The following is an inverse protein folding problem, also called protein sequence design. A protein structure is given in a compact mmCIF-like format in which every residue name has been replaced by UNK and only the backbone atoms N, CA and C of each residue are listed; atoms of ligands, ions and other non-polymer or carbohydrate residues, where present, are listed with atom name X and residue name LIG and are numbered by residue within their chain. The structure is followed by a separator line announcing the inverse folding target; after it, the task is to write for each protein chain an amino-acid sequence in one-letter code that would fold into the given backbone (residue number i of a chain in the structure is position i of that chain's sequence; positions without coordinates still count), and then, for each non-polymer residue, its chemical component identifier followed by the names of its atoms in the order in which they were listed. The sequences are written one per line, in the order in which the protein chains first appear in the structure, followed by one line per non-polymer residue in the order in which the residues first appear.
data_IF_191406442081
#
_entry.id   IF_191406442081
#
_cell.length_a   1.000
_cell.length_b   1.000
_cell.length_c   1.000
_cell.angle_alpha   90.00
_cell.angle_beta   90.00
_cell.angle_gamma   90.00
#
_symmetry.space_group_name_H-M   'P 1'
#
loop_
_entity.id
_entity.type
_entity.pdbx_description
1 polymer ?
#
# COMPACT_ATOMS: atom_id res chain seq x y z
N UNK A 1 -12.74 12.15 16.16
CA UNK A 1 -11.96 12.25 14.84
C UNK A 1 -12.58 12.90 14.21
N UNK A 2 -13.98 13.13 13.39
CA UNK A 2 -15.01 13.78 12.67
C UNK A 2 -14.19 15.07 12.12
N UNK A 3 -13.62 15.80 13.30
CA UNK A 3 -13.41 17.55 13.76
C UNK A 3 -12.39 17.82 12.67
N UNK A 4 -11.18 17.36 12.55
CA UNK A 4 -10.21 17.45 11.41
C UNK A 4 -10.58 17.28 9.66
N UNK A 5 -11.62 16.46 9.54
CA UNK A 5 -12.17 15.83 8.54
C UNK A 5 -12.90 17.34 7.87
N UNK A 6 -13.98 17.83 9.00
CA UNK A 6 -14.61 18.62 8.48
C UNK A 6 -14.34 20.17 8.20
N UNK A 7 -13.44 20.52 8.44
CA UNK A 7 -12.66 22.01 8.76
C UNK A 7 -12.33 21.98 7.29
N UNK A 8 -11.57 21.27 6.31
CA UNK A 8 -11.21 21.81 5.01
C UNK A 8 -12.27 21.63 4.62
N UNK A 9 -13.50 21.00 4.17
CA UNK A 9 -14.66 20.94 3.55
C UNK A 9 -15.59 22.02 3.91
N UNK A 10 -15.05 22.61 5.14
CA UNK A 10 -16.29 24.24 5.32
C UNK A 10 -15.50 25.50 4.80
N UNK A 11 -13.92 25.52 4.74
CA UNK A 11 -13.32 25.76 3.07
C UNK A 11 -12.83 26.05 2.10
N UNK A 12 -12.79 25.15 1.79
CA UNK A 12 -12.73 24.48 0.38
C UNK A 12 -14.26 24.82 -0.31
N UNK A 13 -13.84 25.36 -1.97
CA UNK A 13 -15.75 24.98 -2.92
C UNK A 13 -15.65 23.52 -2.33
N UNK A 14 -17.19 23.47 -2.41
CA UNK A 14 -17.84 22.07 -2.29
C UNK A 14 -17.31 21.17 -4.05
N UNK A 15 -16.37 19.88 -3.55
CA UNK A 15 -16.10 19.11 -4.63
C UNK A 15 -14.88 19.39 -4.95
N UNK A 16 -13.87 20.78 -4.54
CA UNK A 16 -12.85 20.63 -4.81
C UNK A 16 -11.76 20.37 -3.60
N UNK A 17 -12.47 19.70 -2.62
CA UNK A 17 -11.71 18.47 -1.49
C UNK A 17 -11.37 17.37 -2.15
N UNK A 18 -10.35 16.67 -2.25
CA UNK A 18 -9.93 15.14 -2.71
C UNK A 18 -8.72 14.82 -1.53
N UNK A 19 -9.35 13.60 -0.86
CA UNK A 19 -8.44 12.61 -0.08
C UNK A 19 -8.22 10.87 -0.14
N UNK A 20 -6.80 10.89 -0.08
CA UNK A 20 -6.00 9.94 -0.15
C UNK A 20 -5.41 9.66 0.55
N UNK A 21 -4.75 8.28 1.36
CA UNK A 21 -3.74 7.81 1.83
C UNK A 21 -2.91 7.47 1.36
N UNK A 22 -2.04 8.33 1.13
CA UNK A 22 -0.61 8.90 0.47
C UNK A 22 0.24 7.85 1.00
N UNK A 23 0.34 7.77 1.55
CA UNK A 23 1.73 7.18 2.70
C UNK A 23 1.76 5.48 2.71
N UNK A 24 -0.17 5.33 2.86
CA UNK A 24 -0.09 3.53 3.03
C UNK A 24 0.46 2.89 1.46
N UNK A 25 -0.90 4.30 0.31
CA UNK A 25 -0.20 3.81 -1.49
C UNK A 25 1.21 3.56 -1.36
N UNK A 26 1.58 5.02 -1.07
CA UNK A 26 3.42 4.81 -1.58
C UNK A 26 4.12 3.58 -1.14
N UNK A 27 3.89 3.11 0.48
CA UNK A 27 4.60 2.22 0.99
C UNK A 27 4.27 0.73 0.28
N UNK A 28 3.03 0.73 -0.63
CA UNK A 28 2.67 -0.33 -1.20
C UNK A 28 2.82 -0.42 -3.04
N UNK A 29 3.25 0.84 -3.07
CA UNK A 29 3.47 0.76 -4.65
C UNK A 29 4.64 1.01 -5.20
N UNK A 30 5.81 1.68 -4.26
CA UNK A 30 7.27 2.25 -4.16
C UNK A 30 7.81 1.45 -3.40
N UNK A 31 7.10 0.91 -2.58
CA UNK A 31 8.17 0.15 -1.15
C UNK A 31 8.61 1.25 -0.16
N UNK A 32 8.10 2.50 -0.06
CA UNK A 32 9.30 3.79 0.63
C UNK A 32 7.30 4.80 0.94
N UNK A 33 6.94 4.82 2.18
CA UNK A 33 6.38 5.79 2.51
C UNK A 33 6.28 7.24 2.51
N UNK A 34 7.95 7.18 2.36
CA UNK A 34 8.33 8.78 2.16
C UNK A 34 8.59 9.53 1.02
N UNK A 35 7.99 8.63 -0.09
CA UNK A 35 7.91 8.93 -0.99
C UNK A 35 6.31 9.30 -1.45
N UNK A 36 5.30 9.36 -0.41
CA UNK A 36 3.90 10.10 -0.71
C UNK A 36 3.94 11.42 -1.35
N UNK A 37 4.55 12.54 -0.52
CA UNK A 37 4.66 13.95 -1.12
C UNK A 37 4.88 13.87 -2.70
N UNK A 38 5.60 13.03 -3.16
CA UNK A 38 5.93 12.63 -4.68
C UNK A 38 4.71 12.51 -5.47
N UNK A 39 4.36 11.20 -4.94
CA UNK A 39 2.96 10.84 -5.32
C UNK A 39 1.72 11.25 -5.14
N UNK A 40 1.99 12.67 -4.37
CA UNK A 40 0.71 13.35 -4.32
C UNK A 40 1.14 14.80 -5.26
N UNK A 41 2.57 15.33 -5.46
CA UNK A 41 2.90 16.18 -6.58
C UNK A 41 2.68 15.93 -7.59
N UNK A 42 2.67 14.66 -8.06
CA UNK A 42 1.76 13.96 -9.78
C UNK A 42 0.64 13.77 -9.71
N UNK A 43 0.12 13.55 -8.52
CA UNK A 43 -1.19 13.62 -8.71
C UNK A 43 -1.84 15.18 -9.07
N UNK A 44 -1.43 15.90 -8.24
CA UNK A 44 -1.77 17.31 -8.32
C UNK A 44 -1.37 18.00 -9.45
N UNK A 45 -0.01 17.85 -10.07
CA UNK A 45 0.24 17.98 -11.73
C UNK A 45 -0.66 17.53 -12.40
N UNK A 46 -1.16 16.21 -12.24
CA UNK A 46 -1.81 15.83 -13.44
C UNK A 46 -3.26 16.36 -13.39
N UNK A 47 -4.09 16.93 -11.50
CA UNK A 47 -5.18 17.35 -11.48
C UNK A 47 -5.15 19.36 -12.15
N UNK A 48 -3.94 19.48 -13.00
CA UNK A 48 -4.25 20.88 -13.24
C UNK A 48 -3.58 21.55 -12.48
N UNK A 49 -3.11 21.59 -10.89
CA UNK A 49 -3.05 22.47 -9.27
C UNK A 49 -1.64 22.63 -9.78
N UNK A 50 -0.94 22.14 -10.48
CA UNK A 50 0.61 22.75 -10.12
C UNK A 50 1.12 23.42 -12.07
N UNK A 51 1.35 24.87 -12.08
CA UNK A 51 1.63 25.26 -13.41
C UNK A 51 2.97 25.09 -13.47
N UNK A 52 3.10 23.95 -13.72
CA UNK A 52 4.99 23.92 -14.71
C UNK A 52 5.09 22.08 -15.70
N UNK A 53 6.13 22.43 -16.25
CA UNK A 53 6.12 21.44 -17.19
C UNK A 53 6.51 19.88 -16.66
N UNK A 54 5.92 18.83 -17.35
CA UNK A 54 6.86 17.69 -16.69
C UNK A 54 7.89 17.46 -16.49
N UNK A 55 8.73 18.55 -17.66
CA UNK A 55 9.86 18.29 -17.89
C UNK A 55 10.86 18.94 -16.88
N UNK A 56 9.99 19.97 -16.41
CA UNK A 56 10.50 20.81 -15.25
C UNK A 56 10.59 20.04 -13.88
N UNK A 57 9.55 18.76 -13.82
CA UNK A 57 9.24 18.34 -12.74
C UNK A 57 10.26 17.24 -13.26
N UNK A 58 10.26 16.50 -13.86
CA UNK A 58 11.64 15.22 -14.12
C UNK A 58 12.95 15.60 -14.04
N UNK A 59 13.39 17.29 -14.73
CA UNK A 59 14.52 18.12 -13.90
C UNK A 59 14.75 18.21 -12.74
N UNK A 60 13.87 18.46 -11.92
CA UNK A 60 14.09 18.60 -10.48
C UNK A 60 14.17 17.63 -9.30
N UNK A 61 13.53 16.49 -9.66
CA UNK A 61 13.85 14.76 -9.33
C UNK A 61 15.51 14.73 -9.82
N UNK A 62 15.64 15.08 -10.72
CA UNK A 62 17.13 14.40 -10.63
C UNK A 62 18.11 15.36 -10.75
N UNK A 63 17.80 16.83 -9.95
CA UNK A 63 18.90 17.64 -9.31
C UNK A 63 18.59 17.33 -8.23
N UNK A 64 17.43 17.41 -7.52
CA UNK A 64 17.85 16.89 -6.01
C UNK A 64 18.63 15.66 -5.92
N UNK A 65 18.99 14.77 -6.47
CA UNK A 65 19.85 13.59 -6.26
C UNK A 65 19.54 12.16 -5.66
N UNK A 66 18.62 12.78 -4.38
CA UNK A 66 18.26 11.51 -3.76
C UNK A 66 16.85 11.17 -4.51
N UNK A 67 16.81 9.68 -4.24
CA UNK A 67 16.12 8.13 -4.55
C UNK A 67 15.61 9.08 -6.05
N UNK A 68 16.33 9.29 -7.05
CA UNK A 68 15.95 9.75 -8.27
C UNK A 68 14.74 8.53 -9.31
N UNK A 69 15.60 7.67 -9.22
CA UNK A 69 14.41 6.40 -9.45
C UNK A 69 13.06 6.03 -9.21
N UNK A 70 13.18 5.86 -7.46
CA UNK A 70 11.71 5.96 -6.31
C UNK A 70 10.61 7.02 -6.85
N UNK A 71 11.60 8.63 -6.74
CA UNK A 71 10.86 9.53 -7.45
C UNK A 71 9.77 9.99 -8.61
N UNK A 72 10.81 9.45 -9.20
CA UNK A 72 9.83 9.39 -10.97
C UNK A 72 9.02 8.67 -11.02
N UNK A 73 8.88 7.04 -10.05
CA UNK A 73 8.05 6.21 -10.01
C UNK A 73 6.77 6.84 -9.24
N UNK A 74 7.14 7.31 -7.94
CA UNK A 74 5.88 8.07 -6.99
C UNK A 74 5.39 9.16 -8.20
N UNK A 75 5.99 9.82 -8.47
CA UNK A 75 5.23 10.78 -9.14
C UNK A 75 4.38 10.21 -10.84
N UNK A 76 4.89 8.92 -11.24
CA UNK A 76 4.11 8.10 -12.24
C UNK A 76 2.95 7.67 -11.61
N UNK A 77 3.14 7.18 -10.56
CA UNK A 77 1.83 6.53 -9.61
C UNK A 77 0.85 7.97 -9.29
N UNK A 78 1.12 8.69 -9.01
CA UNK A 78 0.09 9.81 -8.30
C UNK A 78 -0.52 10.72 -10.07
N UNK A 79 0.32 10.80 -11.02
CA UNK A 79 -0.63 10.64 -12.34
C UNK A 79 -1.68 9.97 -13.12
N UNK A 80 -0.95 8.55 -13.02
CA UNK A 80 -1.75 6.96 -13.32
C UNK A 80 -3.14 7.72 -12.19
N UNK A 81 -2.90 7.60 -10.36
CA UNK A 81 -4.10 7.84 -9.55
C UNK A 81 -4.63 9.17 -9.75
N UNK A 82 -4.52 9.89 -10.28
CA UNK A 82 -5.55 11.41 -10.97
C UNK A 82 -6.02 10.83 -12.60
N UNK A 83 -5.95 10.19 -13.09
CA UNK A 83 -6.13 9.65 -14.79
C UNK A 83 -6.68 8.73 -14.74
N UNK A 84 -6.18 7.29 -14.14
CA UNK A 84 -7.05 6.06 -14.21
C UNK A 84 -7.13 5.14 -12.17
N UNK A 85 -7.97 6.16 -11.51
CA UNK A 85 -7.75 5.33 -10.54
C UNK A 85 -8.41 4.13 -10.24
N UNK A 86 -8.79 3.79 -10.86
CA UNK A 86 -9.89 2.13 -10.92
C UNK A 86 -8.04 1.31 -11.33
N UNK A 87 -7.27 1.53 -11.89
CA UNK A 87 -6.16 0.75 -12.10
C UNK A 87 -5.19 0.81 -11.23
N UNK A 88 -4.57 1.56 -10.14
CA UNK A 88 -4.15 2.09 -9.21
C UNK A 88 -4.51 1.66 -8.07
N UNK A 89 -6.07 1.64 -7.51
CA UNK A 89 -6.90 0.51 -6.65
C UNK A 89 -6.27 -0.86 -7.06
N UNK A 90 -6.29 -1.15 -8.59
CA UNK A 90 -6.30 -2.91 -8.39
C UNK A 90 -4.78 -3.61 -8.02
N UNK A 91 -3.97 -2.55 -8.49
CA UNK A 91 -2.61 -2.54 -7.88
C UNK A 91 -2.43 -2.77 -6.76
N UNK A 92 -3.06 -1.82 -5.86
CA UNK A 92 -3.28 -1.75 -4.47
C UNK A 92 -4.56 -2.67 -3.83
N UNK A 93 -4.63 -3.80 -4.70
CA UNK A 93 -5.92 -5.04 -4.20
C UNK A 93 -4.60 -5.82 -3.40
N UNK A 94 -4.73 -6.28 -2.09
CA UNK A 94 -3.78 -7.03 -1.65
C UNK A 94 -4.28 -8.69 -3.41
N UNK A 95 -2.96 -8.74 -2.77
CA UNK A 95 -3.04 -10.43 -3.76
C UNK A 95 -3.75 -11.26 -3.16
N UNK A 96 -5.22 -11.56 -3.93
CA UNK A 96 -5.56 -12.79 -3.28
C UNK A 96 -4.82 -14.00 -3.59
N UNK A 97 -3.89 -14.33 -2.62
CA UNK A 97 -3.23 -15.46 -2.43
C UNK A 97 -4.70 -16.64 -2.15
N UNK A 98 -4.51 -17.29 -3.10
CA UNK A 98 -5.71 -18.24 -3.29
C UNK A 98 -5.65 -19.18 -2.04
N UNK A 99 -6.78 -19.19 -1.57
CA UNK A 99 -6.99 -19.73 0.15
C UNK A 99 -6.23 -21.15 -0.05
N UNK A 100 -5.10 -21.01 0.59
CA UNK A 100 -3.89 -22.16 1.09
C UNK A 100 -5.13 -22.88 1.43
N UNK A 101 -5.26 -24.38 1.32
CA UNK A 101 -5.50 -25.75 1.84
C UNK A 101 -5.37 -25.16 3.13
N UNK A 102 -6.09 -25.42 4.12
CA UNK A 102 -5.51 -25.18 5.90
C UNK A 102 -4.78 -26.20 6.14
N UNK A 103 -5.07 -27.55 5.95
CA UNK A 103 -4.37 -28.38 6.27
C UNK A 103 -2.80 -28.55 5.61
N UNK A 104 -2.78 -28.16 4.47
CA UNK A 104 -1.15 -28.06 3.46
C UNK A 104 -0.71 -26.72 4.18
N UNK A 105 -1.47 -25.93 4.78
CA UNK A 105 -0.81 -24.90 6.02
C UNK A 105 -0.07 -25.35 7.51
N UNK A 106 -0.84 -26.16 7.87
CA UNK A 106 -0.52 -26.82 9.04
C UNK A 106 0.62 -27.89 8.91
N UNK A 107 0.25 -28.64 8.30
CA UNK A 107 1.20 -29.47 7.25
C UNK A 107 3.29 -28.91 7.14
N UNK A 108 2.99 -27.89 6.49
CA UNK A 108 4.07 -27.20 6.08
C UNK A 108 4.83 -26.77 7.38
N UNK A 109 3.73 -26.34 7.82
CA UNK A 109 4.13 -25.35 9.43
C UNK A 109 4.78 -27.01 10.54
N UNK A 110 3.95 -27.28 10.66
CA UNK A 110 4.34 -28.59 11.62
C UNK A 110 5.73 -29.04 11.08
N UNK A 111 6.40 -28.98 9.72
CA UNK A 111 7.51 -29.99 9.31
C UNK A 111 8.24 -28.52 9.47
N UNK A 112 8.44 -27.64 9.51
CA UNK A 112 9.02 -26.33 9.86
C UNK A 112 9.47 -26.56 11.14
N UNK A 113 8.22 -26.70 12.29
CA UNK A 113 8.58 -26.33 13.63
C UNK A 113 9.32 -27.77 13.76
N UNK A 114 9.16 -28.61 13.78
CA UNK A 114 9.83 -30.30 13.57
C UNK A 114 11.75 -29.79 13.26
N UNK A 115 11.68 -29.05 12.22
CA UNK A 115 13.16 -28.78 11.79
C UNK A 115 14.12 -27.74 12.74
N UNK A 116 12.93 -27.02 13.12
CA UNK A 116 13.57 -25.83 14.40
C UNK A 116 13.66 -26.06 15.54
N UNK A 117 12.73 -27.02 15.98
CA UNK A 117 12.96 -27.46 17.28
C UNK A 117 12.92 -29.55 17.33
N UNK A 118 11.99 -29.92 17.85
CA UNK A 118 11.33 -31.05 17.56
C UNK A 118 9.91 -31.56 17.25
N UNK A 119 9.46 -32.85 16.84
CA UNK A 119 8.21 -33.12 16.61
C UNK A 119 7.28 -32.91 17.66
N UNK A 120 7.59 -32.78 19.39
CA UNK A 120 6.71 -32.18 20.18
C UNK A 120 6.20 -30.82 20.22
N UNK A 121 6.91 -29.56 19.51
CA UNK A 121 6.85 -28.70 19.20
C UNK A 121 5.77 -28.34 18.18
N UNK A 122 5.91 -29.68 17.21
CA UNK A 122 5.09 -29.56 15.89
C UNK A 122 3.71 -30.21 16.56
N UNK A 123 3.56 -31.02 17.36
CA UNK A 123 2.45 -31.87 17.70
C UNK A 123 1.41 -30.83 18.59
N UNK A 124 2.20 -29.80 19.35
CA UNK A 124 1.44 -28.74 20.40
C UNK A 124 1.18 -27.53 19.04
N UNK A 125 1.77 -27.23 18.40
CA UNK A 125 1.12 -26.41 17.44
C UNK A 125 -0.23 -26.96 16.53
N UNK A 126 -0.19 -28.17 16.46
CA UNK A 126 -1.08 -29.16 15.77
C UNK A 126 -2.47 -29.49 16.45
N UNK A 127 -2.13 -29.37 18.01
CA UNK A 127 -3.04 -29.49 18.63
C UNK A 127 -3.85 -28.19 19.04
N UNK A 128 -2.98 -26.99 19.18
CA UNK A 128 -3.55 -25.67 19.20
C UNK A 128 -4.71 -25.14 17.89
N UNK A 129 -4.19 -25.80 17.01
CA UNK A 129 -4.98 -25.32 15.84
C UNK A 129 -6.29 -25.93 15.43
N UNK A 130 -6.47 -27.44 15.71
CA UNK A 130 -7.29 -28.10 16.32
C UNK A 130 -8.36 -27.57 16.96
N UNK A 131 -7.90 -27.55 18.42
CA UNK A 131 -8.67 -26.82 19.04
C UNK A 131 -9.35 -25.54 18.52
N UNK A 132 -9.09 -24.54 17.74
CA UNK A 132 -9.44 -23.28 17.39
C UNK A 132 -10.76 -23.86 16.33
N UNK A 133 -10.10 -24.53 15.73
CA UNK A 133 -11.04 -25.28 14.29
C UNK A 133 -12.41 -25.92 15.12
N UNK A 134 -12.24 -26.34 15.98
CA UNK A 134 -13.44 -26.83 16.79
C UNK A 134 -14.16 -25.96 17.40
N UNK A 135 -13.97 -24.65 17.83
CA UNK A 135 -14.14 -23.66 18.29
C UNK A 135 -15.29 -22.67 17.11
N UNK A 136 -14.36 -22.76 15.51
CA UNK A 136 -14.81 -21.99 14.70
C UNK A 136 -16.50 -22.75 14.13
N UNK A 137 -16.62 -24.47 13.90
CA UNK A 137 -17.52 -24.61 13.85
C UNK A 137 -18.89 -24.48 14.34
#
# INVERSE_FOLDING_TARGET
TGMLESLPSRRVRAGALRSLDAQAMAGRLIGDAQAANVLLLGFAWQSGLVPVSREALDQAVALNGVAVAGNRLALAWGRLLAADPAFVEAHLAPAVEPAQDLDAVVARRAEYLTAYQDEAYAARYRARVAAVRERAA
#
